data_IF_793392223224
#
_entry.id   IF_793392223224
#
_cell.length_a   1.000
_cell.length_b   1.000
_cell.length_c   1.000
_cell.angle_alpha   90.00
_cell.angle_beta   90.00
_cell.angle_gamma   90.00
#
_symmetry.space_group_name_H-M   'P 1'
#
loop_
_entity.id
_entity.type
_entity.pdbx_description
1 polymer ?
#
# COMPACT_ATOMS: atom_id res chain seq x y z
N UNK A 1 30.63 44.86 -7.56
CA UNK A 1 29.45 44.59 -7.94
C UNK A 1 29.74 42.56 -8.40
N UNK A 2 28.83 42.21 -7.75
CA UNK A 2 27.91 41.52 -8.85
C UNK A 2 28.41 40.36 -9.86
N UNK A 3 28.28 39.28 -9.87
CA UNK A 3 26.79 38.06 -9.31
C UNK A 3 27.55 37.16 -9.50
N UNK A 4 27.34 36.39 -8.16
CA UNK A 4 25.86 34.77 -8.19
C UNK A 4 27.20 33.37 -8.30
N UNK A 5 27.27 32.74 -7.31
CA UNK A 5 26.92 31.01 -7.55
C UNK A 5 25.74 30.69 -8.43
N UNK A 6 26.46 29.74 -8.71
CA UNK A 6 25.67 28.95 -9.64
C UNK A 6 25.63 27.43 -8.83
N UNK A 7 24.73 27.75 -8.17
CA UNK A 7 24.56 26.67 -7.37
C UNK A 7 23.66 25.93 -8.32
N UNK A 8 24.04 24.69 -9.06
CA UNK A 8 22.88 23.38 -9.75
C UNK A 8 22.13 23.28 -9.22
N UNK A 9 20.46 23.33 -9.11
CA UNK A 9 19.47 23.09 -8.46
C UNK A 9 19.70 21.16 -8.52
N UNK A 10 20.12 20.65 -7.69
CA UNK A 10 20.11 19.08 -7.41
C UNK A 10 18.24 19.14 -7.15
N UNK A 11 18.01 19.14 -8.55
CA UNK A 11 17.05 18.55 -8.78
C UNK A 11 15.95 17.03 -7.93
N UNK A 12 15.51 17.21 -6.52
CA UNK A 12 15.42 16.03 -5.90
C UNK A 12 13.55 15.43 -6.34
N UNK A 13 13.05 15.84 -7.19
CA UNK A 13 11.56 16.24 -7.49
C UNK A 13 11.80 14.67 -8.61
N UNK A 14 11.19 13.61 -8.25
CA UNK A 14 10.70 12.27 -8.77
C UNK A 14 9.40 12.83 -9.82
N UNK A 15 9.87 13.35 -10.95
CA UNK A 15 9.49 13.45 -12.31
C UNK A 15 8.08 12.53 -12.60
N UNK A 16 8.11 11.22 -11.75
CA UNK A 16 6.91 10.31 -12.24
C UNK A 16 5.52 10.87 -12.38
N UNK A 17 5.19 10.52 -13.42
CA UNK A 17 3.95 10.68 -12.94
C UNK A 17 2.78 9.84 -12.19
N UNK A 18 1.83 10.70 -11.70
CA UNK A 18 1.23 9.67 -10.29
C UNK A 18 0.82 8.25 -10.46
N UNK A 19 0.97 7.53 -11.73
CA UNK A 19 0.25 6.21 -11.98
C UNK A 19 1.66 5.53 -12.11
N UNK A 20 2.99 5.69 -11.99
CA UNK A 20 3.79 5.40 -11.58
C UNK A 20 5.16 5.60 -10.87
N UNK A 21 5.47 4.47 -10.59
CA UNK A 21 5.96 4.75 -8.97
C UNK A 21 7.42 4.13 -9.51
N UNK A 22 8.54 5.00 -9.39
CA UNK A 22 9.74 4.75 -9.11
C UNK A 22 10.36 3.85 -8.37
N UNK A 23 11.41 3.36 -9.01
CA UNK A 23 11.79 1.78 -8.78
C UNK A 23 12.19 1.88 -6.71
N UNK A 24 12.48 3.10 -6.26
CA UNK A 24 12.51 3.50 -4.96
C UNK A 24 11.84 3.60 -3.94
N UNK A 25 10.49 4.09 -4.99
CA UNK A 25 8.95 4.10 -4.49
C UNK A 25 8.20 2.42 -4.22
N UNK A 26 8.35 1.86 -4.89
CA UNK A 26 8.30 0.57 -4.91
C UNK A 26 8.64 -0.50 -4.32
N UNK A 27 10.17 0.12 -3.85
CA UNK A 27 10.82 -0.39 -2.60
C UNK A 27 10.31 -0.22 -1.20
N UNK A 28 10.01 0.82 -1.01
CA UNK A 28 9.31 1.61 0.03
C UNK A 28 8.12 0.80 0.27
N UNK A 29 7.25 0.86 -0.90
CA UNK A 29 5.90 0.67 -0.64
C UNK A 29 5.60 -1.20 -0.17
N UNK A 30 6.90 -1.61 -0.60
CA UNK A 30 6.86 -3.47 -0.41
C UNK A 30 7.35 -3.41 0.93
N UNK A 31 8.11 -2.25 1.63
CA UNK A 31 8.82 -2.52 2.94
C UNK A 31 7.94 -2.00 3.89
N UNK A 32 6.76 -1.06 3.27
CA UNK A 32 5.78 -0.31 4.11
C UNK A 32 4.61 -2.02 4.28
N UNK A 33 4.76 -2.83 2.78
CA UNK A 33 3.45 -3.91 3.03
C UNK A 33 3.63 -4.70 4.04
N UNK A 34 4.78 -5.35 4.17
CA UNK A 34 5.26 -6.29 5.05
C UNK A 34 4.83 -5.55 6.58
N UNK A 35 5.12 -4.64 7.19
CA UNK A 35 4.31 -3.91 8.58
C UNK A 35 3.17 -4.21 8.43
N UNK A 36 2.40 -3.66 6.90
CA UNK A 36 0.71 -3.91 6.66
C UNK A 36 0.44 -5.30 6.93
N UNK A 37 0.81 -6.35 6.57
CA UNK A 37 0.78 -7.53 6.72
C UNK A 37 0.76 -7.94 8.36
N UNK A 38 1.47 -7.69 8.98
CA UNK A 38 2.10 -7.92 10.34
C UNK A 38 0.86 -7.02 11.08
N UNK A 39 0.27 -6.17 10.88
CA UNK A 39 -0.78 -5.27 11.58
C UNK A 39 -1.99 -6.01 11.25
N UNK A 40 -2.27 -6.42 9.97
CA UNK A 40 -3.59 -7.09 9.59
C UNK A 40 -3.89 -8.20 10.20
N UNK A 41 -2.88 -9.31 10.48
CA UNK A 41 -2.84 -10.49 10.33
C UNK A 41 -3.25 -10.65 12.37
N UNK A 42 -2.96 -9.70 13.46
CA UNK A 42 -3.03 -9.68 13.74
C UNK A 42 -4.91 -9.16 14.53
N UNK A 43 -5.43 -8.60 13.63
CA UNK A 43 -7.06 -8.41 13.84
C UNK A 43 -8.06 -9.57 12.63
N UNK A 44 -7.09 -10.05 12.30
CA UNK A 44 -7.69 -11.46 11.41
C UNK A 44 -8.02 -12.69 11.91
N UNK A 45 -8.95 -13.34 12.03
CA UNK A 45 -9.11 -14.77 12.94
C UNK A 45 -8.90 -15.98 11.66
N UNK A 46 -9.46 -15.58 10.36
CA UNK A 46 -9.41 -16.76 9.66
C UNK A 46 -7.72 -17.28 9.08
N UNK A 47 -7.31 -18.16 9.32
CA UNK A 47 -5.99 -18.58 9.08
C UNK A 47 -5.33 -18.93 8.14
N UNK A 48 -6.34 -19.34 6.83
CA UNK A 48 -6.45 -18.77 4.98
C UNK A 48 -6.24 -17.85 4.37
N UNK A 49 -7.16 -16.82 5.19
CA UNK A 49 -6.93 -15.29 4.86
C UNK A 49 -5.74 -14.53 5.54
N UNK A 50 -4.87 -15.02 6.82
CA UNK A 50 -3.84 -14.89 7.38
C UNK A 50 -2.75 -15.24 6.14
N UNK A 51 -2.60 -16.75 5.62
CA UNK A 51 -2.10 -17.55 5.27
C UNK A 51 -1.58 -16.38 3.52
N UNK A 52 -2.94 -16.42 3.31
CA UNK A 52 -2.87 -15.43 2.29
C UNK A 52 -2.44 -14.03 1.84
N UNK A 53 -2.08 -13.46 2.92
CA UNK A 53 -1.23 -12.15 3.17
C UNK A 53 0.28 -12.55 3.17
N UNK A 54 0.87 -13.70 3.27
CA UNK A 54 2.21 -13.64 3.03
C UNK A 54 2.65 -14.65 2.28
N UNK A 55 4.28 -13.97 1.79
CA UNK A 55 4.51 -14.41 0.14
C UNK A 55 5.76 -15.22 1.01
N UNK A 56 6.12 -16.72 0.12
CA UNK A 56 7.66 -17.51 0.14
C UNK A 56 8.69 -16.71 -0.06
N UNK A 57 8.53 -16.31 -0.78
CA UNK A 57 10.03 -14.63 -1.61
C UNK A 57 9.82 -13.90 -0.99
N UNK A 58 11.15 -13.61 -0.55
CA UNK A 58 11.85 -12.60 0.37
C UNK A 58 12.03 -10.93 -0.99
N UNK A 59 11.65 -10.19 -0.09
CA UNK A 59 11.58 -8.90 -0.45
C UNK A 59 13.27 -8.22 -0.10
N UNK A 60 13.87 -7.89 -1.36
CA UNK A 60 15.19 -7.40 -0.93
C UNK A 60 15.78 -6.44 0.21
N UNK A 61 14.79 -5.70 0.08
CA UNK A 61 14.71 -4.53 1.92
C UNK A 61 14.51 -5.09 2.78
N UNK A 62 14.14 -6.27 2.65
CA UNK A 62 13.81 -6.43 3.96
C UNK A 62 14.73 -7.55 4.18
N UNK A 63 15.70 -8.11 3.24
CA UNK A 63 16.96 -9.36 3.54
C UNK A 63 17.55 -8.52 4.20
N UNK A 64 18.11 -6.92 3.67
CA UNK A 64 19.08 -5.97 4.00
C UNK A 64 18.43 -5.14 5.25
N UNK A 65 17.52 -4.92 5.80
CA UNK A 65 16.88 -4.48 7.12
C UNK A 65 16.15 -5.34 8.26
N UNK A 66 16.25 -6.56 8.20
CA UNK A 66 16.08 -7.52 8.92
C UNK A 66 16.25 -7.11 10.70
N UNK A 67 15.28 -7.34 11.30
CA UNK A 67 15.97 -7.88 12.68
C UNK A 67 15.32 -8.36 13.69
N UNK A 68 14.56 -9.40 12.82
CA UNK A 68 14.32 -10.61 12.81
C UNK A 68 12.70 -10.53 13.17
N UNK A 69 12.00 -9.33 12.47
CA UNK A 69 10.08 -8.96 12.77
C UNK A 69 9.91 -8.63 11.66
N UNK A 70 10.45 -8.42 10.37
CA UNK A 70 10.01 -8.21 9.42
C UNK A 70 9.27 -8.98 8.02
N UNK A 71 8.25 -9.48 7.70
CA UNK A 71 7.70 -10.10 6.64
C UNK A 71 7.65 -10.09 5.49
N UNK A 72 7.93 -11.06 4.25
CA UNK A 72 7.22 -10.70 2.94
C UNK A 72 6.16 -10.63 3.02
N UNK A 73 5.23 -9.76 2.19
CA UNK A 73 3.61 -9.41 1.91
C UNK A 73 3.44 -10.32 0.59
N UNK A 74 2.46 -10.80 0.67
CA UNK A 74 1.73 -11.24 -0.93
C UNK A 74 2.20 -10.37 -2.23
N UNK A 75 2.10 -10.91 -3.05
CA UNK A 75 2.24 -9.89 -4.33
C UNK A 75 0.71 -9.49 -4.57
N UNK A 76 -0.45 -10.15 -3.77
CA UNK A 76 -1.51 -9.04 -3.69
C UNK A 76 -1.77 -7.90 -3.30
N UNK A 77 -0.95 -7.99 -2.02
CA UNK A 77 -1.06 -7.39 -0.61
C UNK A 77 0.12 -6.09 -0.98
N UNK A 78 1.56 -6.38 -2.07
CA UNK A 78 1.97 -5.65 -2.45
C UNK A 78 0.79 -4.35 -3.28
N UNK A 79 0.25 -4.88 -4.65
CA UNK A 79 0.04 -4.72 -5.28
C UNK A 79 -1.24 -3.43 -5.10
N UNK A 80 -1.98 -4.40 -4.40
CA UNK A 80 -3.51 -3.56 -3.49
C UNK A 80 -2.68 -1.83 -2.48
N UNK A 81 -1.00 -2.07 -1.86
CA UNK A 81 -0.46 -1.02 -1.47
C UNK A 81 -0.37 -0.08 -2.36
N UNK A 82 0.57 -0.84 -3.73
CA UNK A 82 0.84 0.18 -4.57
C UNK A 82 -0.40 0.62 -5.42
N UNK A 83 -1.71 0.50 -5.40
CA UNK A 83 -2.72 0.79 -5.99
C UNK A 83 -2.86 2.17 -5.12
N UNK A 84 -2.88 1.73 -3.68
CA UNK A 84 -3.19 3.00 -2.44
C UNK A 84 -2.30 4.12 -2.91
N UNK A 85 -0.95 3.76 -3.15
CA UNK A 85 0.09 4.91 -3.18
C UNK A 85 -0.33 5.55 -4.37
N UNK A 86 -0.41 5.41 -5.65
CA UNK A 86 -0.61 5.66 -6.47
C UNK A 86 -2.16 7.02 -6.59
N UNK A 87 -3.13 6.35 -6.11
CA UNK A 87 -4.09 7.01 -5.92
C UNK A 87 -3.98 8.49 -4.72
N UNK A 88 -2.58 8.06 -3.30
CA UNK A 88 -2.34 9.20 -2.57
C UNK A 88 -1.94 10.21 -3.50
N UNK A 89 -1.34 10.27 -4.11
CA UNK A 89 -0.08 11.03 -5.23
C UNK A 89 -0.88 11.78 -5.87
N UNK A 90 -2.06 10.87 -6.56
CA UNK A 90 -3.05 11.76 -7.26
C UNK A 90 -3.78 12.70 -6.45
N UNK A 91 -4.29 12.62 -5.43
CA UNK A 91 -4.78 13.10 -4.51
C UNK A 91 -4.03 14.25 -3.86
N UNK A 92 -2.72 14.04 -3.95
CA UNK A 92 -1.42 14.98 -3.14
C UNK A 92 -1.45 16.32 -4.21
N UNK A 93 -1.68 16.08 -5.63
CA UNK A 93 -1.98 16.63 -6.49
C UNK A 93 -3.11 17.65 -6.69
N UNK A 94 -3.74 17.14 -6.89
CA UNK A 94 -5.37 17.88 -6.95
C UNK A 94 -5.44 18.05 -6.22
N UNK A 95 -5.70 18.08 -4.69
CA UNK A 95 -6.04 18.58 -3.85
C UNK A 95 -5.01 19.92 -3.00
N UNK A 96 -3.97 19.74 -3.07
CA UNK A 96 -2.47 20.58 -2.85
C UNK A 96 -2.87 20.99 -1.25
N UNK A 97 -3.52 20.62 -0.57
CA UNK A 97 -2.85 20.81 1.11
C UNK A 97 -3.45 18.49 1.78
N UNK A 98 -2.78 18.67 2.58
CA UNK A 98 -3.07 17.53 3.37
C UNK A 98 -4.11 16.91 4.24
N UNK A 99 -4.79 18.33 4.34
CA UNK A 99 -6.15 17.95 4.89
C UNK A 99 -7.31 17.72 4.22
N UNK A 100 -7.21 18.15 2.87
CA UNK A 100 -7.98 17.82 1.64
C UNK A 100 -7.67 16.40 1.21
N UNK A 101 -6.42 16.20 1.11
CA UNK A 101 -5.69 14.27 0.96
C UNK A 101 -6.37 13.57 2.25
N UNK A 102 -6.58 14.26 3.67
CA UNK A 102 -6.87 13.33 4.36
C UNK A 102 -8.39 12.88 4.60
N UNK A 103 -9.34 14.30 3.98
CA UNK A 103 -10.62 14.06 4.03
C UNK A 103 -11.53 13.12 3.13
N UNK A 104 -10.43 13.16 1.66
CA UNK A 104 -10.48 12.24 0.64
C UNK A 104 -10.39 10.79 0.36
N UNK A 105 -9.51 10.21 1.39
CA UNK A 105 -9.01 9.18 2.24
C UNK A 105 -9.56 8.06 2.03
N UNK A 106 -11.07 8.16 2.49
CA UNK A 106 -11.98 7.43 2.55
C UNK A 106 -12.46 6.94 1.30
N UNK A 107 -12.33 8.37 0.28
CA UNK A 107 -13.00 7.70 -1.14
C UNK A 107 -12.44 6.96 -1.62
N UNK A 108 -10.51 7.47 -1.12
CA UNK A 108 -9.80 6.53 -2.25
C UNK A 108 -9.66 4.90 -1.77
N UNK A 109 -9.94 5.06 -0.06
CA UNK A 109 -9.93 3.01 -0.14
C UNK A 109 -11.27 2.41 -1.06
N UNK A 110 -12.03 3.48 -1.29
CA UNK A 110 -13.81 3.13 -1.71
C UNK A 110 -13.09 2.52 -3.33
N UNK A 111 -12.09 3.17 -3.93
CA UNK A 111 -11.74 3.37 -5.54
C UNK A 111 -11.11 1.91 -5.50
N UNK A 112 -10.22 1.83 -4.71
CA UNK A 112 -9.14 0.77 -4.78
C UNK A 112 -9.49 -0.37 -4.29
N UNK A 113 -11.07 -0.08 -3.17
CA UNK A 113 -11.72 -2.05 -3.48
C UNK A 113 -12.77 -1.91 -4.37
N UNK A 114 -12.85 -1.20 -5.51
CA UNK A 114 -13.74 -1.45 -6.93
C UNK A 114 -12.73 -1.74 -7.34
N UNK A 115 -11.02 -1.48 -7.57
CA UNK A 115 -10.17 -1.96 -8.43
C UNK A 115 -9.79 -3.94 -8.02
N UNK A 116 -9.64 -3.86 -6.41
CA UNK A 116 -9.82 -5.43 -6.22
C UNK A 116 -10.75 -6.27 -6.54
N UNK A 117 -11.99 -6.33 -7.30
CA UNK A 117 -12.86 -7.04 -8.05
C UNK A 117 -12.50 -6.87 -9.14
N UNK A 118 -11.91 -6.04 -9.83
CA UNK A 118 -11.27 -5.95 -11.42
C UNK A 118 -10.12 -7.26 -11.82
N UNK A 119 -8.63 -6.95 -10.50
CA UNK A 119 -7.83 -6.90 -10.31
C UNK A 119 -7.54 -8.90 -9.73
N UNK A 120 -8.69 -9.30 -9.34
CA UNK A 120 -8.93 -10.69 -8.69
C UNK A 120 -7.93 -10.39 -8.28
N UNK A 121 -7.77 -9.33 -6.46
CA UNK A 121 -6.54 -9.89 -5.76
C UNK A 121 -6.76 -11.01 -4.55
N UNK A 122 -6.44 -11.51 -4.57
CA UNK A 122 -6.34 -13.07 -3.09
C UNK A 122 -7.00 -13.71 -3.93
N UNK A 123 -6.91 -14.28 -5.35
CA UNK A 123 -7.69 -15.46 -6.15
C UNK A 123 -7.83 -16.87 -5.64
N UNK A 124 -6.25 -16.85 -5.13
CA UNK A 124 -6.32 -18.08 -3.94
C UNK A 124 -7.31 -18.46 -3.08
N UNK A 125 -8.28 -17.69 -2.36
CA UNK A 125 -9.34 -17.46 -1.41
C UNK A 125 -10.62 -17.42 -2.72
N UNK A 126 -10.76 -17.58 -3.51
CA UNK A 126 -12.18 -17.94 -4.19
C UNK A 126 -12.60 -19.34 -3.92
N UNK A 127 -12.23 -20.15 -3.84
CA UNK A 127 -12.71 -21.68 -3.36
C UNK A 127 -12.95 -21.62 -1.71
N UNK A 128 -11.92 -20.91 -0.65
CA UNK A 128 -12.18 -20.65 0.58
C UNK A 128 -13.75 -20.18 0.74
N UNK A 129 -14.03 -18.76 -0.03
CA UNK A 129 -15.04 -18.21 0.26
C UNK A 129 -16.47 -19.04 0.02
N UNK A 130 -16.37 -19.91 -1.06
CA UNK A 130 -17.32 -20.83 -1.16
C UNK A 130 -17.76 -21.50 0.08
N UNK A 131 -17.07 -22.03 1.04
CA UNK A 131 -16.81 -22.74 2.17
C UNK A 131 -17.56 -22.00 3.69
N UNK A 132 -17.89 -20.70 3.27
CA UNK A 132 -18.09 -19.65 4.71
C UNK A 132 -19.50 -19.45 3.78
N UNK A 133 -19.41 -18.51 5.60
CA UNK A 133 -20.70 -17.54 5.09
C UNK A 133 -21.05 -16.59 4.21
N UNK A 134 -21.92 -16.66 2.86
CA UNK A 134 -22.57 -15.57 1.86
C UNK A 134 -22.57 -14.02 2.21
N UNK A 135 -22.44 -13.64 3.38
CA UNK A 135 -22.60 -12.13 3.93
C UNK A 135 -21.19 -12.02 4.27
N UNK A 136 -19.93 -13.15 4.66
CA UNK A 136 -18.55 -12.71 4.91
C UNK A 136 -17.50 -12.56 3.88
N UNK A 137 -17.78 -11.56 3.43
CA UNK A 137 -16.83 -11.80 2.10
C UNK A 137 -15.81 -11.57 2.74
N UNK A 138 -14.74 -12.36 2.98
CA UNK A 138 -13.32 -12.54 3.75
C UNK A 138 -12.76 -11.67 2.56
N UNK A 139 -12.20 -11.87 1.28
CA UNK A 139 -11.68 -11.08 0.49
C UNK A 139 -11.75 -9.37 0.39
N UNK A 140 -12.71 -9.34 0.53
CA UNK A 140 -13.10 -7.50 0.59
C UNK A 140 -12.65 -6.99 2.16
N UNK A 141 -13.11 -7.94 3.17
CA UNK A 141 -12.97 -7.76 4.24
C UNK A 141 -11.37 -7.34 4.58
N UNK A 142 -10.43 -8.51 3.83
CA UNK A 142 -9.08 -8.71 3.60
C UNK A 142 -8.67 -6.82 2.95
N UNK A 143 -9.39 -7.22 2.04
CA UNK A 143 -8.04 -6.05 1.01
C UNK A 143 -8.75 -4.55 1.66
N UNK A 144 -9.84 -4.10 2.36
CA UNK A 144 -10.43 -3.30 3.19
C UNK A 144 -9.06 -3.15 4.23
N UNK A 145 -9.21 -3.69 5.17
CA UNK A 145 -7.83 -3.72 6.13
C UNK A 145 -6.75 -3.32 6.02
N UNK A 146 -6.16 -3.94 5.16
CA UNK A 146 -5.19 -3.58 4.34
C UNK A 146 -5.13 -2.09 3.70
N UNK A 147 -6.14 -1.75 2.61
CA UNK A 147 -6.18 -0.64 2.18
C UNK A 147 -5.89 0.53 3.09
N UNK A 148 -7.00 0.71 4.00
CA UNK A 148 -7.24 1.94 5.29
C UNK A 148 -5.91 1.58 5.86
N UNK A 149 -5.13 0.63 6.44
CA UNK A 149 -4.18 0.88 7.12
C UNK A 149 -3.01 1.20 6.52
N UNK A 150 -2.62 0.79 5.42
CA UNK A 150 -2.02 1.53 4.38
C UNK A 150 -1.98 2.89 4.52
N UNK A 151 -3.18 3.70 3.68
CA UNK A 151 -3.58 4.93 3.74
C UNK A 151 -3.43 5.96 5.11
N UNK A 152 -3.91 4.85 7.04
CA UNK A 152 -3.39 5.98 7.81
C UNK A 152 -1.63 5.76 8.01
N UNK A 153 -1.27 4.81 7.60
CA UNK A 153 0.67 4.84 7.77
C UNK A 153 0.94 6.08 6.82
N UNK A 154 0.61 6.28 5.64
CA UNK A 154 1.12 7.34 4.68
C UNK A 154 0.78 8.41 4.88
N UNK A 155 -0.55 9.23 5.40
CA UNK A 155 -0.99 10.23 5.67
C UNK A 155 -0.54 10.29 7.06
N UNK A 156 -0.23 9.41 8.21
CA UNK A 156 0.98 9.93 9.23
C UNK A 156 2.33 10.35 9.00
N UNK A 157 2.76 9.56 8.20
CA UNK A 157 4.09 9.94 7.63
C UNK A 157 4.45 11.09 6.80
N UNK A 158 3.06 11.94 5.85
CA UNK A 158 2.87 12.91 5.35
C UNK A 158 2.87 14.15 6.26
N UNK A 159 1.99 14.11 7.62
CA UNK A 159 1.73 15.19 8.63
C UNK A 159 2.93 15.23 9.78
N UNK A 160 4.37 14.67 9.23
CA UNK A 160 5.47 14.58 9.96
C UNK A 160 6.58 15.06 8.98
#
# INVERSE_FOLDING_TARGET
>A
MRRSSILEPHDDHDYTHPENLSAVVVAVVRYIAGFVVRQVCKTTTCEECIAALYSDELVPLVEQKNRGGLVSPSKDVIGLCEAVEKGLRRLQIECGTLQAVNSQSKHLVLEVLRLSVEENWFQKLEQHILDLDPFDNHIYSLCKKVAELYVKIRIHHMTK
#
